data_IF_738737969219
#
_entry.id   IF_738737969219
#
_cell.length_a   1.000
_cell.length_b   1.000
_cell.length_c   1.000
_cell.angle_alpha   90.00
_cell.angle_beta   90.00
_cell.angle_gamma   90.00
#
_symmetry.space_group_name_H-M   'P 1'
#
loop_
_entity.id
_entity.type
_entity.pdbx_description
1 polymer ?
#
# COMPACT_ATOMS: atom_id res chain seq x y z
N UNK A 1 -11.50 -9.74 11.88
CA UNK A 1 -11.65 -8.30 12.71
C UNK A 1 -12.60 -7.29 12.25
N UNK A 2 -12.48 -7.57 11.04
CA UNK A 2 -13.93 -7.15 10.21
C UNK A 2 -15.25 -6.81 10.86
N UNK A 3 -15.26 -8.45 10.45
CA UNK A 3 -16.40 -8.99 10.99
C UNK A 3 -16.87 -8.45 12.72
N UNK A 4 -16.20 -8.78 13.18
CA UNK A 4 -16.32 -8.17 14.64
C UNK A 4 -16.82 -6.52 14.71
N UNK A 5 -16.11 -5.47 14.16
CA UNK A 5 -15.83 -4.31 14.20
C UNK A 5 -17.71 -3.97 13.62
N UNK A 6 -17.93 -4.81 12.38
CA UNK A 6 -19.15 -4.85 11.81
C UNK A 6 -20.42 -5.02 12.52
N UNK A 7 -19.99 -6.00 13.33
CA UNK A 7 -21.19 -6.23 14.32
C UNK A 7 -21.24 -5.51 15.45
N UNK A 8 -20.29 -4.80 16.01
CA UNK A 8 -20.22 -4.21 17.37
C UNK A 8 -20.83 -2.69 17.05
N UNK A 9 -20.52 -2.25 15.78
CA UNK A 9 -21.47 -0.79 15.15
C UNK A 9 -22.95 -1.55 15.27
N UNK A 10 -23.64 -2.91 14.46
CA UNK A 10 -24.42 -2.98 14.29
C UNK A 10 -25.52 -3.11 15.16
N UNK A 11 -24.75 -3.56 16.72
CA UNK A 11 -25.64 -3.91 17.93
C UNK A 11 -25.17 -2.76 18.41
N UNK A 12 -24.81 -1.57 18.06
CA UNK A 12 -24.62 -0.42 18.96
C UNK A 12 -23.64 -0.38 20.38
N UNK A 13 -22.61 -1.60 20.60
CA UNK A 13 -21.43 -2.32 21.56
C UNK A 13 -20.97 -0.91 21.26
N UNK A 14 -20.14 -0.68 19.80
CA UNK A 14 -19.63 0.55 19.72
C UNK A 14 -19.72 1.50 19.16
N UNK A 15 -19.79 3.17 19.23
CA UNK A 15 -20.67 4.08 18.37
C UNK A 15 -19.32 4.63 17.88
N UNK A 16 -19.80 5.53 16.45
CA UNK A 16 -18.81 5.75 15.55
C UNK A 16 -18.03 6.90 16.31
N UNK A 17 -18.15 7.61 17.04
CA UNK A 17 -17.33 8.89 17.42
C UNK A 17 -16.17 8.14 18.61
N UNK A 18 -16.16 7.18 19.20
CA UNK A 18 -15.81 6.25 20.37
C UNK A 18 -14.28 5.76 19.34
N UNK A 19 -15.61 5.14 18.32
CA UNK A 19 -14.37 4.09 17.16
C UNK A 19 -13.31 4.52 16.36
N UNK A 20 -13.82 5.65 15.75
CA UNK A 20 -12.62 6.99 15.38
C UNK A 20 -12.00 7.47 16.41
N UNK A 21 -12.46 8.00 17.43
CA UNK A 21 -11.74 8.55 18.40
C UNK A 21 -10.68 8.03 18.87
N UNK A 22 -10.89 6.72 18.99
CA UNK A 22 -9.52 5.95 19.39
C UNK A 22 -8.47 5.34 18.26
N UNK A 23 -9.19 5.62 17.16
CA UNK A 23 -7.60 5.95 16.17
C UNK A 23 -7.35 7.11 16.00
N UNK A 24 -7.84 8.50 16.01
CA UNK A 24 -7.41 9.40 16.04
C UNK A 24 -6.76 10.05 17.05
N UNK A 25 -7.13 9.60 18.41
CA UNK A 25 -5.84 9.44 19.63
C UNK A 25 -4.96 9.02 19.58
N UNK A 26 -4.79 7.65 18.79
CA UNK A 26 -3.68 6.91 18.84
C UNK A 26 -2.73 7.54 18.00
N UNK A 27 -3.15 8.55 16.70
CA UNK A 27 -2.74 9.05 15.92
C UNK A 27 -2.06 10.32 16.45
N UNK A 28 -2.76 11.20 17.23
CA UNK A 28 -2.35 12.46 17.79
C UNK A 28 -1.20 11.86 19.01
N UNK A 29 -1.02 10.95 19.39
CA UNK A 29 0.27 10.58 20.12
C UNK A 29 1.11 10.55 19.32
N UNK A 30 0.99 9.76 18.33
CA UNK A 30 2.35 9.11 17.88
C UNK A 30 2.60 9.75 16.43
N UNK A 31 1.93 10.06 15.79
CA UNK A 31 2.02 10.38 14.79
C UNK A 31 3.29 11.51 14.05
N UNK A 32 3.55 12.70 14.74
CA UNK A 32 4.37 13.15 14.34
C UNK A 32 5.91 12.93 15.10
N UNK A 33 5.60 11.56 15.34
CA UNK A 33 7.36 10.60 15.78
C UNK A 33 7.16 9.46 14.37
N UNK A 34 6.29 8.88 14.42
CA UNK A 34 5.93 8.09 13.17
C UNK A 34 5.93 8.21 11.74
N UNK A 35 5.28 9.24 11.51
CA UNK A 35 4.96 10.33 10.22
C UNK A 35 4.50 9.26 8.71
N UNK A 36 3.78 8.43 9.43
CA UNK A 36 3.34 7.18 8.31
C UNK A 36 2.21 8.53 7.47
N UNK A 37 1.63 9.40 7.88
CA UNK A 37 0.26 10.08 6.83
C UNK A 37 1.38 11.23 5.84
N UNK A 38 0.87 11.53 4.93
CA UNK A 38 1.23 12.97 4.48
C UNK A 38 -0.02 13.81 4.62
N UNK A 39 -1.52 13.20 4.49
CA UNK A 39 -2.76 13.95 4.41
C UNK A 39 -3.88 12.85 5.51
N UNK A 40 -4.30 13.49 6.07
CA UNK A 40 -4.79 12.44 7.02
C UNK A 40 -6.11 13.22 6.81
N UNK A 41 -7.14 12.96 7.05
CA UNK A 41 -8.90 13.49 7.10
C UNK A 41 -9.40 14.14 7.88
N UNK A 42 -9.94 15.15 8.08
CA UNK A 42 -10.67 15.74 9.50
C UNK A 42 -11.96 14.26 10.19
N UNK A 43 -11.38 14.42 11.43
CA UNK A 43 -11.81 13.69 12.24
C UNK A 43 -13.21 13.41 12.23
N UNK A 44 -14.06 14.83 12.38
CA UNK A 44 -15.71 14.93 11.76
C UNK A 44 -16.16 14.31 10.66
N UNK A 45 -15.18 14.53 9.59
CA UNK A 45 -16.19 13.54 8.11
C UNK A 45 -15.67 12.67 8.37
N UNK A 46 -14.78 11.81 8.93
CA UNK A 46 -14.34 10.26 9.08
C UNK A 46 -15.75 10.02 10.21
N UNK A 47 -15.77 10.70 11.41
CA UNK A 47 -17.03 9.93 12.08
C UNK A 47 -18.53 10.09 11.39
N UNK A 48 -18.85 10.81 10.49
CA UNK A 48 -19.59 11.26 9.78
C UNK A 48 -19.97 9.63 8.59
N UNK A 49 -18.52 9.09 7.91
CA UNK A 49 -18.87 8.60 7.44
C UNK A 49 -19.28 6.88 7.70
N UNK A 50 -18.28 6.85 9.08
CA UNK A 50 -19.48 5.77 9.92
C UNK A 50 -20.78 5.60 10.55
N UNK A 51 -21.10 6.60 10.78
CA UNK A 51 -22.65 7.04 10.95
C UNK A 51 -23.68 6.73 9.79
N UNK A 52 -22.74 6.95 8.96
CA UNK A 52 -23.84 6.45 7.26
C UNK A 52 -23.85 4.88 7.19
N UNK A 53 -21.74 4.53 7.55
CA UNK A 53 -22.25 3.19 8.02
C UNK A 53 -22.99 2.10 8.47
N UNK A 54 -22.96 2.36 9.59
CA UNK A 54 -23.91 2.04 11.08
C UNK A 54 -25.24 2.22 10.47
N UNK A 55 -25.43 3.06 9.35
CA UNK A 55 -27.45 3.27 8.83
C UNK A 55 -27.36 1.72 8.17
N UNK A 56 -26.36 2.14 7.09
CA UNK A 56 -26.26 0.56 6.36
C UNK A 56 -26.38 -0.79 6.68
N UNK A 57 -25.70 -0.67 8.30
CA UNK A 57 -25.17 -2.00 8.34
C UNK A 57 -26.41 -2.26 9.25
N UNK A 58 -27.32 -1.77 9.92
CA UNK A 58 -28.61 -1.93 10.20
C UNK A 58 -29.56 -2.52 9.12
N UNK A 59 -29.39 -1.92 8.64
CA UNK A 59 -30.46 -1.89 7.16
C UNK A 59 -30.59 -3.37 6.32
N UNK A 60 -29.48 -3.95 6.60
CA UNK A 60 -28.94 -5.11 5.85
C UNK A 60 -28.31 -4.98 4.13
N UNK A 61 -28.32 -3.27 4.27
CA UNK A 61 -27.35 -2.86 2.96
C UNK A 61 -26.30 -2.65 3.05
N UNK A 62 -25.23 -3.39 3.49
CA UNK A 62 -24.21 -3.38 3.37
C UNK A 62 -22.98 -3.92 2.49
N UNK A 63 -22.27 -2.98 2.25
CA UNK A 63 -20.89 -4.27 1.30
C UNK A 63 -20.06 -4.89 2.75
N UNK A 64 -18.25 -5.34 1.85
CA UNK A 64 -18.09 -6.48 3.10
C UNK A 64 -17.19 -5.52 3.53
N UNK A 65 -16.40 -3.91 3.18
CA UNK A 65 -15.92 -2.81 4.17
C UNK A 65 -16.34 -2.38 4.64
N UNK A 66 -17.96 -2.44 4.92
CA UNK A 66 -18.46 -1.35 5.34
C UNK A 66 -18.10 -0.92 6.91
N UNK A 67 -18.12 0.18 7.39
CA UNK A 67 -17.30 1.09 8.62
C UNK A 67 -15.99 0.91 8.46
N UNK A 68 -15.43 0.17 7.63
CA UNK A 68 -14.00 -0.18 7.91
C UNK A 68 -12.82 1.32 7.46
N UNK A 69 -11.90 1.39 8.30
CA UNK A 69 -11.23 2.57 8.44
C UNK A 69 -10.09 1.72 7.56
N UNK A 70 -9.65 2.61 6.50
CA UNK A 70 -8.43 2.17 5.47
C UNK A 70 -7.62 3.31 4.99
N UNK A 71 -6.14 3.08 4.87
CA UNK A 71 -5.22 3.83 4.87
C UNK A 71 -4.69 3.64 3.59
N UNK A 72 -4.11 4.93 2.87
CA UNK A 72 -4.09 4.49 1.25
C UNK A 72 -2.93 5.02 0.81
N UNK A 73 -1.87 4.41 0.36
CA UNK A 73 -0.45 4.77 -0.42
C UNK A 73 -0.70 5.93 -1.27
N UNK A 74 0.19 7.03 -0.82
CA UNK A 74 -0.24 8.52 -1.68
C UNK A 74 0.23 8.53 -3.08
N UNK A 75 0.21 7.14 -3.98
CA UNK A 75 0.14 7.20 -5.23
C UNK A 75 -1.15 6.71 -6.01
N UNK A 76 -2.34 6.24 -5.05
CA UNK A 76 -3.19 5.76 -5.69
C UNK A 76 -4.25 7.11 -5.29
N UNK A 77 -4.67 7.50 -6.90
CA UNK A 77 -5.31 8.23 -7.06
C UNK A 77 -6.95 8.81 -6.14
N UNK A 78 -6.64 9.38 -5.47
CA UNK A 78 -8.20 9.43 -4.51
C UNK A 78 -9.26 10.80 -4.49
N UNK A 79 -10.28 10.58 -4.84
CA UNK A 79 -11.23 11.92 -5.72
C UNK A 79 -11.45 12.77 -4.23
N UNK A 80 -10.86 14.26 -4.48
CA UNK A 80 -11.38 15.03 -3.46
C UNK A 80 -10.07 14.79 -2.34
N UNK A 81 -9.36 14.03 -2.66
CA UNK A 81 -8.13 14.16 -1.55
C UNK A 81 -6.21 14.14 -2.10
N UNK A 82 -5.90 14.77 -1.42
CA UNK A 82 -4.39 15.31 -1.90
C UNK A 82 -3.76 14.45 -1.73
N UNK A 83 -3.46 13.87 -3.20
CA UNK A 83 -2.47 12.60 -3.59
C UNK A 83 -1.19 13.16 -4.35
N UNK A 84 0.01 13.40 -3.52
CA UNK A 84 1.05 13.86 -3.58
C UNK A 84 2.34 12.62 -4.47
N UNK A 85 2.51 12.16 -4.68
CA UNK A 85 2.76 10.57 -4.70
C UNK A 85 4.69 10.94 -3.94
N UNK A 86 4.52 11.53 -2.31
CA UNK A 86 5.43 11.82 -1.96
C UNK A 86 6.59 13.04 -2.53
N UNK A 87 5.83 13.54 -3.40
CA UNK A 87 7.11 14.35 -3.95
C UNK A 87 6.37 15.98 -4.16
N UNK A 88 7.38 16.92 -4.15
CA UNK A 88 7.03 18.41 -4.07
C UNK A 88 6.04 18.81 -5.92
N UNK A 89 6.52 17.84 -6.85
CA UNK A 89 6.16 18.22 -8.07
C UNK A 89 4.19 18.07 -8.32
N UNK A 90 4.11 16.79 -6.67
CA UNK A 90 2.68 17.10 -6.69
C UNK A 90 1.85 17.41 -5.45
N UNK A 91 2.57 18.43 -5.14
CA UNK A 91 2.60 18.59 -3.37
C UNK A 91 0.92 19.41 -2.82
N UNK A 92 0.48 19.84 -4.56
CA UNK A 92 -0.86 20.43 -4.35
C UNK A 92 -1.68 19.88 -4.88
N UNK A 93 -1.74 18.54 -5.47
CA UNK A 93 -2.39 18.05 -6.92
C UNK A 93 -3.51 16.88 -5.97
N UNK A 94 -4.88 17.10 -6.33
CA UNK A 94 -5.88 16.76 -5.66
C UNK A 94 -6.83 16.49 -6.62
N UNK A 95 -6.93 15.05 -7.13
CA UNK A 95 -7.44 14.24 -8.29
C UNK A 95 -8.89 13.97 -8.17
N UNK A 96 -9.67 14.61 -9.69
CA UNK A 96 -10.70 14.62 -10.07
C UNK A 96 -11.44 13.30 -9.96
N UNK A 97 -10.98 12.17 -9.70
CA UNK A 97 -11.80 11.02 -9.65
C UNK A 97 -10.78 10.07 -8.59
N UNK A 98 -11.69 8.93 -8.97
CA UNK A 98 -10.97 7.88 -7.86
C UNK A 98 -10.13 6.70 -8.67
N UNK A 99 -8.97 6.35 -8.10
CA UNK A 99 -8.58 4.74 -8.84
C UNK A 99 -9.17 3.76 -9.13
N UNK A 100 -9.77 2.71 -9.74
CA UNK A 100 -10.79 1.82 -9.77
C UNK A 100 -10.84 1.12 -8.37
N UNK A 101 -10.05 1.12 -7.55
CA UNK A 101 -9.80 0.02 -6.96
C UNK A 101 -10.38 1.10 -5.12
N UNK A 102 -10.20 2.23 -5.38
CA UNK A 102 -10.95 3.43 -4.70
C UNK A 102 -12.65 3.27 -4.43
N UNK A 103 -12.38 3.30 -5.89
CA UNK A 103 -14.10 2.98 -6.54
C UNK A 103 -14.71 1.65 -5.60
N UNK A 104 -13.82 0.77 -6.15
CA UNK A 104 -14.80 -0.75 -5.57
C UNK A 104 -14.18 -0.56 -3.77
N UNK A 105 -13.71 -0.42 -3.39
CA UNK A 105 -13.71 0.12 -1.55
C UNK A 105 -14.50 1.07 -1.19
N UNK A 106 -15.02 2.47 -1.70
CA UNK A 106 -16.06 2.91 -1.58
C UNK A 106 -17.33 2.16 -1.80
N UNK A 107 -17.64 1.80 -2.41
CA UNK A 107 -18.72 0.77 -2.95
C UNK A 107 -19.40 -0.31 -2.05
N UNK A 108 -18.08 -0.82 -1.74
CA UNK A 108 -17.84 -2.04 -0.15
C UNK A 108 -18.23 -1.47 1.11
N UNK A 109 -18.20 -0.01 1.13
CA UNK A 109 -18.88 0.69 2.46
C UNK A 109 -17.49 1.14 2.82
N UNK A 110 -16.32 1.23 2.75
CA UNK A 110 -14.50 1.07 3.15
C UNK A 110 -14.47 2.75 2.95
N UNK A 111 -14.10 3.05 4.02
CA UNK A 111 -13.69 4.42 4.49
C UNK A 111 -12.15 4.79 4.83
N UNK A 112 -11.86 5.54 3.31
CA UNK A 112 -10.78 6.37 3.88
C UNK A 112 -10.22 7.56 4.79
N UNK A 113 -9.03 7.21 5.65
CA UNK A 113 -8.87 8.03 7.00
C UNK A 113 -7.63 8.92 5.88
N UNK A 114 -7.09 8.54 4.71
CA UNK A 114 -5.82 9.59 4.88
C UNK A 114 -4.73 9.04 3.73
N UNK A 115 -3.63 9.82 3.30
CA UNK A 115 -3.14 8.89 2.29
C UNK A 115 -1.63 8.62 2.58
N UNK A 116 -1.21 7.94 2.78
CA UNK A 116 -0.04 7.21 3.54
C UNK A 116 1.39 7.86 2.55
N UNK A 117 2.58 8.16 3.42
CA UNK A 117 3.91 8.52 3.30
C UNK A 117 4.33 7.39 2.47
N UNK A 118 5.17 7.74 1.26
CA UNK A 118 5.98 6.88 0.76
C UNK A 118 7.78 7.39 -0.12
N UNK A 119 8.61 6.61 -0.58
CA UNK A 119 9.50 7.61 -1.63
C UNK A 119 9.09 7.82 -2.55
N UNK A 120 9.07 8.83 -2.64
CA UNK A 120 9.12 9.83 -4.20
C UNK A 120 8.95 9.04 -5.19
N UNK A 121 7.28 8.96 -5.87
CA UNK A 121 7.26 8.14 -7.19
C UNK A 121 7.46 6.82 -6.70
N UNK A 122 7.11 6.13 -6.04
CA UNK A 122 7.83 4.49 -5.35
C UNK A 122 8.89 4.30 -5.83
N UNK A 123 10.26 5.37 -6.02
CA UNK A 123 11.29 4.97 -6.12
C UNK A 123 12.27 5.01 -5.05
N UNK A 124 12.27 3.94 -4.29
CA UNK A 124 12.88 3.43 -2.83
C UNK A 124 12.95 2.33 -2.32
N UNK A 125 13.11 1.94 -0.94
CA UNK A 125 13.20 0.80 -0.23
C UNK A 125 12.85 1.58 0.85
N UNK A 126 12.64 2.52 1.58
CA UNK A 126 12.88 2.56 2.90
C UNK A 126 12.11 4.27 3.42
N UNK A 127 11.56 4.62 2.79
CA UNK A 127 10.49 5.39 2.83
C UNK A 127 11.13 7.12 3.28
N UNK A 128 12.57 7.46 3.05
CA UNK A 128 13.46 8.16 3.02
C UNK A 128 13.43 9.35 2.33
N UNK A 129 13.03 8.63 1.24
CA UNK A 129 13.37 9.93 -0.27
C UNK A 129 12.05 10.77 -0.14
N UNK A 130 11.00 10.74 0.90
CA UNK A 130 9.61 11.44 0.79
C UNK A 130 9.80 13.07 0.50
N UNK A 131 9.63 13.44 -0.17
CA UNK A 131 9.50 15.12 0.42
C UNK A 131 8.87 15.78 2.04
N UNK A 132 8.25 14.88 2.23
CA UNK A 132 7.39 14.98 3.43
C UNK A 132 8.38 15.12 4.36
N UNK A 133 9.42 14.30 4.11
CA UNK A 133 10.47 13.07 5.25
C UNK A 133 10.46 12.20 5.38
N UNK A 134 10.80 11.39 6.56
CA UNK A 134 10.68 10.38 6.32
C UNK A 134 10.00 9.63 7.41
N UNK A 135 9.28 8.34 7.11
CA UNK A 135 8.74 7.53 8.07
C UNK A 135 9.29 7.01 8.68
N UNK A 136 8.99 6.71 10.36
CA UNK A 136 9.48 5.69 10.96
C UNK A 136 9.17 4.43 11.66
N UNK A 137 9.79 3.27 11.65
CA UNK A 137 9.29 2.56 12.20
C UNK A 137 8.60 2.23 13.55
N UNK A 138 7.35 1.92 13.64
CA UNK A 138 6.58 2.32 14.86
C UNK A 138 7.20 1.05 16.27
N UNK A 139 7.86 0.49 15.50
CA UNK A 139 8.23 -1.12 16.64
C UNK A 139 9.23 -0.24 17.17
N UNK A 140 10.23 0.33 16.52
CA UNK A 140 11.79 1.44 16.43
C UNK A 140 12.70 2.26 15.98
N UNK A 141 11.70 3.59 16.75
CA UNK A 141 11.92 4.78 15.84
C UNK A 141 13.62 5.17 15.43
N UNK A 142 14.25 4.53 15.13
CA UNK A 142 15.46 4.59 15.01
C UNK A 142 16.00 4.04 13.34
N UNK A 143 14.91 2.91 13.57
CA UNK A 143 15.01 2.21 12.14
C UNK A 143 13.88 2.17 11.13
N UNK A 144 13.76 1.95 9.63
CA UNK A 144 13.33 2.44 8.74
C UNK A 144 11.80 1.90 8.44
N UNK A 145 10.80 1.93 7.95
CA UNK A 145 9.56 0.85 8.02
C UNK A 145 9.78 0.36 6.94
N UNK A 146 10.89 0.36 6.00
CA UNK A 146 10.76 0.04 4.81
C UNK A 146 10.18 0.84 3.89
N UNK A 147 10.33 0.47 2.30
CA UNK A 147 9.43 1.25 1.33
C UNK A 147 9.14 0.46 0.21
N UNK A 148 8.75 1.02 -0.99
CA UNK A 148 8.06 2.28 -1.03
C UNK A 148 6.71 2.51 0.15
N UNK A 149 6.25 1.30 0.24
CA UNK A 149 4.86 1.92 0.89
C UNK A 149 5.06 1.46 2.36
N UNK A 150 5.81 2.60 3.12
CA UNK A 150 6.65 2.46 4.50
C UNK A 150 5.48 2.77 5.46
N UNK A 151 4.99 4.28 4.99
CA UNK A 151 3.79 4.75 5.76
C UNK A 151 2.54 3.57 5.68
N UNK A 152 2.12 2.63 4.55
CA UNK A 152 1.19 1.93 5.07
C UNK A 152 1.48 1.11 6.07
N UNK A 153 2.74 0.18 5.84
CA UNK A 153 3.22 -0.48 7.10
C UNK A 153 3.15 -0.01 8.22
N UNK A 154 3.51 1.12 8.55
CA UNK A 154 3.45 2.05 9.62
C UNK A 154 2.11 2.40 10.44
N UNK A 155 1.61 2.89 8.93
CA UNK A 155 0.05 2.85 9.74
C UNK A 155 -0.83 1.96 10.47
N UNK A 156 -0.77 0.67 10.02
CA UNK A 156 -1.03 -0.53 10.00
C UNK A 156 -0.64 -0.95 11.95
N UNK A 157 1.14 -0.87 11.77
CA UNK A 157 1.54 -1.04 12.91
C UNK A 157 0.97 -0.74 14.46
N UNK A 158 1.11 0.55 13.94
CA UNK A 158 1.02 1.85 15.13
C UNK A 158 -0.71 2.03 15.31
N UNK A 159 -1.23 1.01 14.93
CA UNK A 159 -3.19 0.93 14.78
C UNK A 159 -3.64 2.68 14.17
N UNK A 160 -3.14 2.84 13.22
CA UNK A 160 -3.74 4.15 13.17
C UNK A 160 -5.14 3.89 12.03
N UNK A 161 -4.98 2.51 11.13
CA UNK A 161 -6.19 2.26 10.13
C UNK A 161 -6.17 1.04 10.48
N UNK A 162 -7.51 0.10 10.10
CA UNK A 162 -7.68 -0.92 9.99
C UNK A 162 -6.48 -2.52 9.17
N UNK A 163 -7.04 -1.62 7.56
CA UNK A 163 -6.44 -1.95 6.67
C UNK A 163 -5.43 -0.96 6.04
N UNK A 164 -4.85 -1.47 4.62
CA UNK A 164 -3.86 -0.83 3.99
C UNK A 164 -3.72 -0.88 2.55
N UNK A 165 -3.68 0.21 1.58
CA UNK A 165 -3.04 -0.13 0.21
C UNK A 165 -1.73 0.33 0.22
N UNK A 166 -0.74 -0.78 -0.53
CA UNK A 166 0.18 -0.26 -0.80
C UNK A 166 0.57 -0.45 -2.48
N UNK A 167 1.53 -0.25 -2.89
CA UNK A 167 2.08 -1.02 -4.55
C UNK A 167 3.23 -1.44 -4.14
N UNK A 168 3.50 -2.38 -5.39
CA UNK A 168 4.90 -2.92 -5.40
C UNK A 168 5.56 -2.96 -7.06
N UNK A 169 6.12 -2.85 -7.13
CA UNK A 169 7.11 -2.79 -8.32
C UNK A 169 7.55 -4.16 -7.92
N UNK A 170 8.80 -3.80 -6.65
CA UNK A 170 10.30 -4.65 -6.64
C UNK A 170 10.47 -4.88 -5.02
N UNK A 171 9.13 -5.21 -4.59
CA UNK A 171 9.11 -5.41 -2.95
C UNK A 171 8.28 -4.37 -2.16
N UNK A 172 7.71 -3.33 -2.79
CA UNK A 172 7.62 -2.33 -2.00
C UNK A 172 6.17 -2.18 -1.71
N UNK A 173 5.43 -3.22 -1.17
CA UNK A 173 4.33 -4.06 -0.06
C UNK A 173 4.99 -4.86 0.76
N UNK A 174 5.75 -6.07 0.27
CA UNK A 174 6.58 -7.09 0.79
C UNK A 174 7.29 -7.04 2.06
N UNK A 175 8.39 -5.75 1.61
CA UNK A 175 9.06 -5.32 1.96
C UNK A 175 9.08 -4.20 3.52
N UNK A 176 7.96 -3.03 3.46
CA UNK A 176 7.18 -2.82 4.42
C UNK A 176 6.41 -3.46 5.29
N UNK A 177 5.87 -4.45 5.18
CA UNK A 177 5.11 -5.50 5.88
C UNK A 177 5.75 -5.84 6.16
N UNK A 178 7.11 -6.97 5.93
CA UNK A 178 7.95 -7.66 7.14
C UNK A 178 8.58 -7.09 7.86
N UNK A 179 8.90 -5.04 7.47
CA UNK A 179 9.82 -4.53 8.52
C UNK A 179 8.81 -3.97 9.61
N UNK A 180 7.32 -3.67 9.30
CA UNK A 180 6.48 -3.58 10.59
C UNK A 180 5.32 -4.55 10.93
N UNK A 181 5.83 -5.94 10.90
CA UNK A 181 5.40 -7.40 11.48
C UNK A 181 3.35 -7.14 10.85
N UNK A 182 3.31 -6.77 9.58
CA UNK A 182 1.89 -6.89 9.34
C UNK A 182 2.12 -7.81 8.09
N UNK A 183 0.95 -7.98 7.93
CA UNK A 183 1.10 -8.78 6.07
C UNK A 183 0.61 -7.91 4.87
N UNK A 184 1.53 -8.52 3.95
CA UNK A 184 1.06 -7.59 2.83
C UNK A 184 1.07 -8.60 1.58
N UNK A 185 0.23 -8.17 0.56
CA UNK A 185 0.23 -9.24 -0.49
C UNK A 185 0.39 -8.99 -1.64
N UNK A 186 1.47 -8.59 -2.98
CA UNK A 186 1.47 -8.16 -3.89
C UNK A 186 1.22 -9.84 -4.73
N UNK A 187 -0.22 -8.84 -5.38
CA UNK A 187 -1.39 -9.94 -6.04
C UNK A 187 -0.48 -9.99 -8.23
N UNK A 188 -0.81 -11.63 -8.32
CA UNK A 188 -0.31 -11.51 -9.95
C UNK A 188 -0.47 -10.60 -10.62
N UNK A 189 0.18 -9.98 -11.56
CA UNK A 189 -0.02 -9.15 -12.50
C UNK A 189 -0.98 -9.31 -13.00
N UNK A 190 -1.59 -7.98 -13.21
CA UNK A 190 -3.17 -8.21 -14.12
C UNK A 190 -4.40 -8.49 -13.56
N UNK A 191 -3.97 -9.14 -11.94
CA UNK A 191 -5.29 -9.37 -11.20
C UNK A 191 -5.76 -7.80 -10.48
N UNK A 192 -5.29 -6.95 -10.25
CA UNK A 192 -5.78 -5.75 -9.63
C UNK A 192 -5.77 -4.20 -10.94
N UNK A 193 -6.38 -3.71 -11.09
CA UNK A 193 -6.76 -2.73 -12.16
C UNK A 193 -5.46 -1.92 -11.49
N UNK A 194 -4.75 -1.05 -12.28
CA UNK A 194 -3.44 0.07 -12.25
C UNK A 194 -4.35 1.34 -12.63
N UNK A 195 -5.69 1.09 -13.55
CA UNK A 195 -6.25 2.79 -13.58
C UNK A 195 -6.40 3.81 -11.96
N UNK A 196 -5.79 4.68 -12.14
CA UNK A 196 -5.22 5.54 -11.21
C UNK A 196 -4.42 5.80 -10.24
N UNK A 197 -3.63 4.51 -10.38
CA UNK A 197 -2.26 4.16 -10.06
C UNK A 197 -1.26 5.19 -10.63
N UNK A 198 -0.72 6.13 -10.19
CA UNK A 198 0.78 6.73 -10.57
C UNK A 198 1.84 6.56 -10.98
N UNK A 199 2.03 6.40 -11.87
CA UNK A 199 3.18 5.17 -12.66
C UNK A 199 4.27 5.59 -12.08
N UNK A 200 5.20 4.48 -11.70
CA UNK A 200 6.80 4.29 -11.70
C UNK A 200 7.06 3.42 -12.47
N UNK A 201 6.70 2.16 -12.78
CA UNK A 201 7.15 0.96 -13.86
C UNK A 201 5.79 -0.20 -14.08
N UNK A 202 5.34 0.22 -15.25
CA UNK A 202 4.40 0.19 -15.25
C UNK A 202 4.36 -2.12 -15.95
N UNK A 203 5.15 -1.99 -16.36
CA UNK A 203 5.21 -3.60 -16.68
C UNK A 203 5.31 -4.50 -15.10
N UNK A 204 5.96 -3.90 -14.21
CA UNK A 204 6.20 -4.12 -12.45
C UNK A 204 5.28 -4.19 -11.69
N UNK A 205 4.57 -2.89 -11.56
CA UNK A 205 4.11 -2.45 -10.49
C UNK A 205 2.59 -3.15 -10.15
N UNK A 206 2.17 -3.36 -8.95
CA UNK A 206 0.79 -3.65 -8.89
C UNK A 206 0.30 -3.18 -7.69
N UNK A 207 -0.86 -2.86 -7.50
CA UNK A 207 -1.59 -2.37 -6.03
C UNK A 207 -1.97 -3.53 -5.31
N UNK A 208 -1.49 -3.43 -4.50
CA UNK A 208 -1.61 -4.78 -3.23
C UNK A 208 -2.32 -4.32 -2.06
N UNK A 209 -3.09 -5.01 -1.20
CA UNK A 209 -3.54 -5.23 0.43
C UNK A 209 -2.59 -5.38 1.05
N UNK A 210 -2.99 -4.57 2.59
CA UNK A 210 -2.09 -4.83 3.54
C UNK A 210 -3.16 -4.64 4.96
N UNK A 211 -2.76 -6.01 6.14
CA UNK A 211 -3.47 -5.89 6.92
C UNK A 211 -2.70 -6.80 8.11
N UNK A 212 -3.22 -6.56 9.59
CA UNK A 212 -2.93 -7.52 10.65
C UNK A 212 -3.18 -8.81 10.83
N UNK A 213 -3.68 -9.39 9.80
CA UNK A 213 -4.71 -10.27 9.99
C UNK A 213 -4.76 -11.19 8.31
N UNK A 214 -4.47 -12.61 8.17
CA UNK A 214 -4.92 -13.06 6.79
C UNK A 214 -6.47 -12.98 6.14
N UNK A 215 -7.23 -13.14 7.05
CA UNK A 215 -8.71 -13.07 6.89
C UNK A 215 -9.19 -11.90 6.14
N UNK A 216 -8.17 -10.83 7.38
CA UNK A 216 -8.93 -9.46 6.43
C UNK A 216 -8.29 -8.92 5.04
N UNK A 217 -7.11 -9.44 5.20
CA UNK A 217 -6.01 -9.53 3.64
C UNK A 217 -7.21 -10.04 2.80
N UNK A 218 -7.19 -10.94 3.09
CA UNK A 218 -8.22 -11.69 1.70
C UNK A 218 -9.49 -11.32 1.52
N UNK A 219 -10.14 -10.17 2.31
CA UNK A 219 -11.05 -9.76 2.23
C UNK A 219 -11.14 -8.47 1.14
N UNK A 220 -9.92 -7.22 1.61
CA UNK A 220 -9.66 -6.29 0.89
C UNK A 220 -9.12 -6.50 -0.33
N UNK A 221 -8.29 -8.13 -0.27
CA UNK A 221 -7.80 -8.63 -2.16
C UNK A 221 -9.32 -8.46 -2.74
N UNK A 222 -10.32 -9.75 -1.91
CA UNK A 222 -11.26 -10.08 -3.09
C UNK A 222 -12.63 -8.58 -3.11
N UNK A 223 -12.10 -7.51 -2.82
CA UNK A 223 -12.50 -6.56 -2.96
C UNK A 223 -12.41 -5.46 -3.96
N UNK A 224 -10.62 -5.60 -4.13
CA UNK A 224 -10.04 -4.84 -5.16
C UNK A 224 -9.51 -5.33 -6.66
N UNK A 225 -9.25 -6.93 -6.56
CA UNK A 225 -9.40 -7.91 -7.73
C UNK A 225 -10.25 -7.69 -8.27
N UNK A 226 -9.82 -7.99 -10.05
CA UNK A 226 -11.10 -8.32 -10.75
C UNK A 226 -10.82 -7.18 -12.55
N UNK A 227 -11.34 -7.89 -13.70
CA UNK A 227 -10.51 -7.07 -14.59
C UNK A 227 -11.49 -5.80 -14.44
N UNK A 228 -10.65 -4.58 -15.31
CA UNK A 228 -11.34 -3.34 -15.61
C UNK A 228 -11.03 -2.83 -16.82
N UNK A 229 -12.11 -2.44 -17.57
CA UNK A 229 -12.45 -2.36 -18.94
C UNK A 229 -10.94 -0.63 -19.48
N UNK A 230 -10.40 0.13 -18.00
CA UNK A 230 -9.63 1.22 -18.46
C UNK A 230 -8.20 0.70 -17.45
N UNK A 231 -7.65 -0.53 -17.77
CA UNK A 231 -6.78 -1.16 -17.90
C UNK A 231 -6.71 -2.67 -18.16
N UNK A 232 -6.09 -1.94 -19.54
CA UNK A 232 -6.28 -3.81 -20.62
C UNK A 232 -4.81 -4.53 -20.09
N UNK A 233 -4.11 -4.59 -18.84
CA UNK A 233 -3.61 -5.19 -18.85
C UNK A 233 -4.36 -6.39 -17.73
N UNK A 234 -5.65 -6.31 -17.40
CA UNK A 234 -6.15 -6.81 -16.58
C UNK A 234 -7.11 -8.34 -16.90
N UNK A 235 -6.62 -8.82 -15.88
CA UNK A 235 -7.15 -9.94 -16.37
C UNK A 235 -8.22 -10.95 -15.17
N UNK A 236 -9.25 -11.59 -15.55
CA UNK A 236 -10.41 -12.34 -14.42
C UNK A 236 -9.18 -12.61 -13.75
N UNK A 237 -9.56 -12.58 -12.21
CA UNK A 237 -8.86 -13.63 -11.15
C UNK A 237 -9.53 -14.38 -11.07
N UNK A 238 -9.05 -16.14 -10.99
CA UNK A 238 -9.75 -17.00 -10.29
C UNK A 238 -9.60 -16.68 -9.00
N UNK A 239 -10.40 -15.96 -8.27
CA UNK A 239 -10.26 -16.24 -6.61
C UNK A 239 -10.76 -17.58 -6.05
N UNK A 240 -10.83 -18.41 -6.26
CA UNK A 240 -11.47 -19.89 -5.96
C UNK A 240 -10.61 -20.13 -4.60
N UNK A 241 -11.72 -20.09 -3.98
CA UNK A 241 -10.84 -20.43 -2.44
C UNK A 241 -10.84 -22.29 -2.28
N UNK A 242 -9.15 -22.08 -2.44
CA UNK A 242 -9.06 -23.69 -2.08
C UNK A 242 -8.77 -23.90 -0.90
N UNK A 243 -9.61 -25.05 0.02
CA UNK A 243 -9.01 -25.59 1.42
C UNK A 243 -7.30 -25.94 0.82
N UNK A 244 -6.81 -25.65 1.42
CA UNK A 244 -5.29 -25.77 1.83
C UNK A 244 -4.83 -26.71 3.16
N UNK A 245 -4.87 -28.37 2.94
CA UNK A 245 -4.21 -28.81 3.70
C UNK A 245 -2.76 -29.04 3.73
N UNK A 246 -1.92 -28.92 4.90
CA UNK A 246 -0.62 -28.57 5.42
C UNK A 246 -0.04 -30.32 4.86
N UNK A 247 -0.72 -31.43 5.64
CA UNK A 247 0.00 -32.67 4.96
C UNK A 247 -0.49 -33.01 3.41
N UNK A 248 0.26 -33.36 3.03
CA UNK A 248 1.13 -33.34 1.33
C UNK A 248 1.29 -32.27 0.64
N UNK A 249 1.18 -31.42 1.15
CA UNK A 249 1.53 -29.90 0.81
C UNK A 249 3.31 -29.66 0.31
N UNK A 250 2.99 -29.28 -0.91
CA UNK A 250 5.16 -29.42 -1.31
C UNK A 250 5.38 -27.94 -1.15
N UNK A 251 6.63 -27.56 -0.34
CA UNK A 251 7.13 -26.46 -0.47
C UNK A 251 8.47 -26.27 -1.23
N UNK A 252 8.96 -25.40 -1.48
CA UNK A 252 10.09 -24.66 -2.37
C UNK A 252 10.70 -24.18 -1.40
N UNK A 253 11.90 -24.31 -1.09
CA UNK A 253 12.32 -23.59 -0.11
C UNK A 253 13.91 -22.93 -0.89
N UNK A 254 14.27 -22.02 -1.15
CA UNK A 254 15.29 -21.06 -1.83
C UNK A 254 16.09 -20.87 -1.09
N UNK A 255 17.11 -22.22 -0.95
CA UNK A 255 18.67 -21.85 -0.13
C UNK A 255 19.65 -20.74 -0.27
N UNK A 256 19.75 -20.45 -1.79
CA UNK A 256 20.34 -19.25 -2.22
C UNK A 256 19.77 -18.00 -1.22
N UNK A 257 18.48 -17.75 -0.83
CA UNK A 257 18.17 -16.61 -0.54
C UNK A 257 18.39 -16.52 1.15
N UNK A 258 18.38 -18.32 1.42
CA UNK A 258 18.38 -18.33 2.97
C UNK A 258 19.92 -17.96 3.21
N UNK A 259 20.93 -18.27 2.28
CA UNK A 259 22.50 -18.30 2.62
C UNK A 259 22.94 -16.62 3.01
N UNK A 260 22.09 -15.68 1.93
CA UNK A 260 22.40 -14.30 2.55
C UNK A 260 21.44 -13.29 3.70
N UNK A 261 20.66 -14.71 3.85
CA UNK A 261 19.52 -13.43 5.04
C UNK A 261 20.14 -13.76 6.28
N UNK A 262 20.04 -12.49 7.14
CA UNK A 262 20.54 -12.08 8.58
C UNK A 262 20.45 -13.97 9.52
N UNK A 263 21.24 -13.92 10.19
CA UNK A 263 20.98 -14.75 11.03
C UNK A 263 19.36 -15.00 12.33
N UNK A 264 18.95 -13.82 12.34
CA UNK A 264 17.72 -13.98 13.29
C UNK A 264 16.46 -14.45 12.13
N UNK A 265 16.63 -13.65 10.90
CA UNK A 265 15.82 -14.18 10.25
C UNK A 265 15.82 -15.57 9.36
N UNK A 266 16.89 -15.92 9.18
CA UNK A 266 17.44 -17.05 8.94
C UNK A 266 16.68 -18.33 9.95
N UNK A 267 16.18 -17.96 11.07
CA UNK A 267 16.38 -18.73 12.45
C UNK A 267 14.43 -18.80 12.11
N UNK A 268 14.14 -17.78 12.35
CA UNK A 268 12.72 -17.67 12.14
C UNK A 268 12.10 -18.23 11.36
N UNK A 269 12.30 -18.38 10.16
CA UNK A 269 12.07 -19.43 8.72
C UNK A 269 12.05 -20.50 8.83
N UNK A 270 13.01 -21.13 9.47
CA UNK A 270 13.84 -22.18 9.66
C UNK A 270 12.62 -23.11 10.63
N UNK A 271 11.98 -22.23 11.61
CA UNK A 271 11.11 -22.87 12.74
C UNK A 271 9.67 -22.74 12.36
N UNK A 272 9.38 -21.82 11.01
CA UNK A 272 8.28 -21.94 10.49
C UNK A 272 8.27 -23.04 9.76
N UNK A 273 9.65 -23.25 8.51
CA UNK A 273 9.86 -24.53 7.91
C UNK A 273 9.74 -25.95 8.63
N UNK A 274 10.46 -26.11 9.86
CA UNK A 274 10.30 -27.25 10.54
C UNK A 274 8.89 -27.75 10.99
N UNK A 275 8.09 -26.15 11.93
CA UNK A 275 6.78 -26.52 12.10
C UNK A 275 5.75 -26.98 11.13
N UNK A 276 5.97 -26.90 9.70
CA UNK A 276 4.86 -27.03 8.42
C UNK A 276 5.62 -28.32 8.23
N UNK A 277 6.85 -28.69 8.32
CA UNK A 277 7.67 -30.27 7.60
C UNK A 277 6.62 -31.01 8.90
N UNK A 278 6.55 -30.92 10.28
CA UNK A 278 5.81 -32.01 11.28
C UNK A 278 4.12 -31.77 11.22
N UNK A 279 3.61 -31.18 10.68
CA UNK A 279 2.17 -30.92 10.33
C UNK A 279 1.88 -31.64 8.68
N UNK A 280 3.41 -32.19 8.68
CA UNK A 280 3.69 -33.49 7.20
C UNK A 280 3.32 -32.54 5.60
N UNK A 281 3.89 -31.67 5.56
CA UNK A 281 4.17 -30.77 4.35
C UNK A 281 5.50 -31.14 4.30
N UNK A 282 5.70 -31.53 2.61
CA UNK A 282 6.83 -31.84 2.34
C UNK A 282 7.93 -30.76 1.82
N UNK A 283 9.00 -30.68 2.33
CA UNK A 283 9.99 -29.78 1.88
C UNK A 283 11.14 -30.19 0.74
N UNK A 284 11.05 -29.07 0.15
CA UNK A 284 12.33 -29.10 -1.71
C UNK A 284 13.02 -27.99 -1.88
N UNK A 285 14.27 -28.33 -1.72
CA UNK A 285 15.41 -27.08 -1.99
C UNK A 285 15.03 -27.35 -3.68
N UNK A 286 15.25 -25.81 -3.43
CA UNK A 286 14.71 -24.97 -5.21
C UNK A 286 15.99 -24.15 -5.27
N UNK A 287 16.58 -23.96 -6.63
CA UNK A 287 17.58 -23.27 -7.11
C UNK A 287 16.93 -22.39 -8.30
N UNK A 288 17.47 -21.09 -8.59
CA UNK A 288 16.60 -20.15 -9.33
C UNK A 288 18.23 -19.78 -9.96
N UNK A 289 18.71 -20.45 -10.94
CA UNK A 289 19.46 -20.54 -11.77
C UNK A 289 20.16 -18.27 -12.43
N UNK A 290 19.22 -17.89 -12.12
CA UNK A 290 19.07 -16.85 -12.61
C UNK A 290 18.75 -15.29 -11.72
N UNK A 291 19.34 -15.89 -10.39
CA UNK A 291 18.98 -15.09 -8.91
C UNK A 291 19.17 -14.01 -9.09
N UNK A 292 21.40 -13.93 -9.43
CA UNK A 292 21.70 -12.69 -9.66
C UNK A 292 21.55 -11.86 -10.24
N UNK A 293 20.77 -11.97 -11.99
CA UNK A 293 20.66 -11.30 -12.43
C UNK A 293 18.81 -10.49 -12.29
N UNK A 294 18.35 -10.71 -11.18
CA UNK A 294 17.15 -10.40 -10.91
C UNK A 294 17.13 -9.12 -10.57
N UNK A 295 17.67 -8.56 -10.20
CA UNK A 295 18.30 -7.30 -8.89
C UNK A 295 18.22 -5.79 -10.44
N UNK A 296 19.39 -7.03 -10.71
CA UNK A 296 20.12 -5.21 -11.97
C UNK A 296 18.85 -5.92 -13.09
N UNK A 297 18.50 -6.52 -13.69
CA UNK A 297 17.58 -6.40 -14.51
C UNK A 297 16.12 -5.74 -14.40
N UNK A 298 15.78 -5.60 -13.33
CA UNK A 298 14.52 -4.83 -12.24
C UNK A 298 14.92 -3.22 -12.88
N UNK A 299 16.53 -3.02 -12.13
CA UNK A 299 16.87 -2.03 -12.39
C UNK A 299 16.78 -0.80 -13.51
N UNK A 300 17.19 -2.29 -14.63
CA UNK A 300 17.36 -1.34 -15.82
C UNK A 300 16.21 -0.94 -16.64
N UNK A 301 15.00 -2.27 -16.35
CA UNK A 301 13.79 -1.68 -16.64
C UNK A 301 13.07 -0.77 -15.75
N UNK A 302 13.05 -1.17 -14.50
CA UNK A 302 12.29 0.38 -13.58
C UNK A 302 13.07 1.70 -14.15
N UNK A 303 14.03 1.88 -14.05
CA UNK A 303 14.80 3.12 -14.57
C UNK A 303 14.22 3.26 -15.87
N UNK A 304 14.23 2.34 -16.73
CA UNK A 304 13.99 2.54 -18.29
C UNK A 304 12.46 3.34 -17.89
N UNK A 305 11.39 2.59 -17.71
CA UNK A 305 10.07 3.29 -17.45
C UNK A 305 9.98 4.18 -17.01
N UNK A 306 10.45 4.11 -15.74
CA UNK A 306 10.50 5.66 -14.61
C UNK A 306 10.74 6.71 -15.74
N UNK A 307 11.92 7.03 -16.13
CA UNK A 307 12.59 7.76 -16.95
C UNK A 307 11.37 8.12 -18.21
N UNK A 308 10.85 7.57 -18.76
CA UNK A 308 9.43 7.67 -19.39
C UNK A 308 8.35 8.06 -18.94
N UNK A 309 8.02 7.49 -17.97
CA UNK A 309 6.85 8.02 -16.98
C UNK A 309 6.80 9.25 -16.68
N UNK A 310 7.94 9.71 -15.74
CA UNK A 310 8.25 11.01 -14.67
C UNK A 310 8.12 12.21 -15.72
N UNK A 311 8.57 11.72 -17.44
CA UNK A 311 8.70 13.07 -18.18
C UNK A 311 7.34 13.81 -18.85
N UNK A 312 6.28 13.10 -18.03
CA UNK A 312 5.29 14.26 -18.40
C UNK A 312 5.09 14.94 -17.42
N UNK A 313 5.39 15.19 -16.53
CA UNK A 313 5.59 16.31 -15.18
C UNK A 313 6.70 17.42 -15.54
N UNK A 314 6.62 18.59 -16.26
CA UNK A 314 6.91 19.26 -17.13
C UNK A 314 6.73 20.94 -16.27
N UNK A 315 5.84 20.65 -15.15
CA UNK A 315 5.55 22.26 -14.45
C UNK A 315 4.63 23.07 -15.44
N UNK A 316 4.13 22.49 -16.64
CA UNK A 316 3.94 23.86 -17.33
C UNK A 316 1.88 23.38 -17.18
N UNK A 317 1.59 21.78 -18.04
CA UNK A 317 0.63 20.91 -18.22
C UNK A 317 -0.06 20.77 -16.65
N UNK A 318 0.55 20.29 -15.44
CA UNK A 318 0.39 19.77 -14.26
C UNK A 318 1.94 19.60 -13.82
N UNK A 319 1.39 20.06 -12.19
CA UNK A 319 2.68 19.58 -11.00
C UNK A 319 3.26 20.76 -10.75
N UNK A 320 4.64 21.06 -10.16
CA UNK A 320 5.07 22.28 -9.42
C UNK A 320 5.07 23.02 -10.53
N UNK A 321 5.03 24.20 -10.77
CA UNK A 321 5.85 25.63 -11.36
C UNK A 321 6.68 26.30 -10.80
N UNK A 322 7.64 26.55 -10.52
CA UNK A 322 8.08 27.57 -10.36
C UNK A 322 7.93 29.61 -10.65
N UNK A 323 6.91 29.63 -11.68
CA UNK A 323 6.24 30.48 -12.05
C UNK A 323 7.36 31.12 -12.98
N UNK A 324 8.87 30.68 -13.24
CA UNK A 324 9.26 31.13 -14.16
C UNK A 324 8.92 31.48 -15.89
N UNK A 325 9.23 32.24 -16.55
CA UNK A 325 9.18 32.80 -17.66
C UNK A 325 10.53 32.81 -18.36
N UNK A 326 10.26 32.46 -20.01
CA UNK A 326 11.59 31.78 -20.63
C UNK A 326 11.48 31.04 -21.70
N UNK A 327 12.21 30.72 -22.04
CA UNK A 327 12.12 29.41 -23.04
C UNK A 327 12.00 27.89 -22.39
N UNK A 328 11.10 27.53 -23.28
CA UNK A 328 10.16 26.48 -22.84
C UNK A 328 11.64 25.34 -22.12
N UNK A 329 12.72 25.08 -23.00
CA UNK A 329 13.69 24.34 -22.37
C UNK A 329 14.09 25.06 -20.75
N UNK A 330 14.17 25.79 -20.30
CA UNK A 330 14.58 26.79 -19.08
C UNK A 330 13.85 26.52 -18.67
N UNK A 331 12.26 26.96 -18.78
CA UNK A 331 11.08 26.74 -17.70
C UNK A 331 10.99 24.95 -17.51
N UNK A 332 11.39 24.00 -18.65
CA UNK A 332 11.28 22.42 -18.00
C UNK A 332 11.91 22.16 -17.26
N UNK A 333 13.39 22.58 -17.22
CA UNK A 333 14.95 22.29 -16.88
C UNK A 333 14.47 22.81 -14.99
N UNK A 334 14.24 24.07 -14.82
CA UNK A 334 13.59 24.73 -13.52
C UNK A 334 12.87 24.00 -12.89
N UNK A 335 11.76 23.95 -13.28
CA UNK A 335 10.39 23.62 -12.57
C UNK A 335 10.93 21.89 -12.30
N UNK A 336 11.37 20.92 -13.45
CA UNK A 336 11.80 19.79 -12.73
C UNK A 336 13.08 19.61 -11.73
N UNK A 337 14.07 20.57 -11.83
CA UNK A 337 14.95 20.69 -11.06
C UNK A 337 14.67 20.89 -9.65
N UNK A 338 13.41 21.42 -9.71
CA UNK A 338 13.16 22.46 -8.56
C UNK A 338 11.77 21.03 -7.56
N UNK A 339 10.89 20.50 -8.68
CA UNK A 339 9.73 20.10 -8.32
C UNK A 339 10.14 18.77 -7.71
N UNK A 340 11.39 17.89 -8.95
CA UNK A 340 11.58 16.23 -7.82
C UNK A 340 12.89 16.25 -7.10
N UNK A 341 12.93 14.87 -5.97
CA UNK A 341 13.94 14.78 -5.00
C UNK A 341 15.17 14.42 -5.85
N UNK A 342 15.91 14.15 -4.69
CA UNK A 342 17.50 13.91 -5.46
C UNK A 342 17.23 12.43 -6.09
N UNK A 343 16.24 11.42 -5.60
CA UNK A 343 16.23 9.96 -6.25
C UNK A 343 15.83 10.44 -7.74
#
# INVERSE_FOLDING_TARGET
>A
LIQEIQRNLTEGRLDPESYVGAYYERIKRREAKVRAFITLRPMDEVIEDVKRSVERLRSGRHGRLEGILIAVKDNISTMGIRTTCGSKMLETYVPPFDATVIERIRREGGIIVGKTNMDEFAMGSTTETSYFGPTRNPWDLSRTPGGSSGGSGAALAAHFAELALGSDTGGSIRSPAAYNAVLGLKPSYGTVSRYGLIAYANSLEQIGPMARNANDLEVLYSVIAGPDERDATTVSAVLEKKEVRLNGLRLGVLDDMMEVSEKPVKSVVNDVLNKLSSEGSELKEVKLGYLDYALPAYYIIAMSEASSNLARYDGVRYGYSSGEEGLWTDVYSINRGAGFGWE
#
